data_IF_738730179544
#
_entry.id   IF_738730179544
#
_cell.length_a   1.000
_cell.length_b   1.000
_cell.length_c   1.000
_cell.angle_alpha   90.00
_cell.angle_beta   90.00
_cell.angle_gamma   90.00
#
_symmetry.space_group_name_H-M   'P 1'
#
loop_
_entity.id
_entity.type
_entity.pdbx_description
1 polymer ?
#
# COMPACT_ATOMS: atom_id res chain seq x y z
N UNK A 1 -25.68 6.85 1.85
CA UNK A 1 -25.55 5.65 1.94
C UNK A 1 -25.92 4.88 0.44
N UNK A 2 -25.23 4.32 -0.23
CA UNK A 2 -25.34 3.30 -1.05
C UNK A 2 -26.69 2.50 -0.55
N UNK A 3 -27.58 2.60 -1.41
CA UNK A 3 -28.66 1.50 -0.42
C UNK A 3 -28.68 0.07 -0.78
N UNK A 4 -27.76 -0.65 -1.68
CA UNK A 4 -27.89 -1.96 -1.89
C UNK A 4 -26.92 -2.50 -2.56
N UNK A 5 -26.18 -3.47 -1.40
CA UNK A 5 -25.08 -4.49 -1.65
C UNK A 5 -25.08 -5.02 -3.07
N UNK A 6 -24.15 -5.29 -3.87
CA UNK A 6 -23.74 -6.48 -4.84
C UNK A 6 -24.70 -5.09 -6.03
N UNK A 7 -25.40 -4.10 -5.99
CA UNK A 7 -25.19 -3.06 -6.63
C UNK A 7 -24.09 -2.54 -7.73
N UNK A 8 -24.28 -2.20 -8.81
CA UNK A 8 -23.78 -1.45 -9.51
C UNK A 8 -24.18 -0.51 -9.60
N UNK A 9 -23.18 0.69 -9.53
CA UNK A 9 -23.90 2.27 -9.36
C UNK A 9 -23.18 2.66 -10.83
N UNK A 10 -23.91 3.58 -11.23
CA UNK A 10 -23.29 4.71 -12.40
C UNK A 10 -22.76 5.85 -11.71
N UNK A 11 -21.86 6.65 -12.12
CA UNK A 11 -21.67 8.19 -12.31
C UNK A 11 -20.81 8.58 -13.02
N UNK A 12 -21.25 10.30 -13.11
CA UNK A 12 -20.44 10.96 -14.26
C UNK A 12 -19.79 12.03 -12.54
N UNK A 13 -18.48 12.71 -13.03
CA UNK A 13 -18.24 13.84 -12.62
C UNK A 13 -18.44 15.08 -13.74
N UNK A 14 -19.03 16.24 -12.94
CA UNK A 14 -18.88 17.87 -13.95
C UNK A 14 -18.07 18.75 -13.06
N UNK A 15 -17.42 19.19 -13.99
CA UNK A 15 -16.57 20.43 -13.44
C UNK A 15 -16.50 21.89 -14.57
N UNK A 16 -17.52 22.71 -13.60
CA UNK A 16 -17.71 23.98 -14.60
C UNK A 16 -18.49 23.15 -15.71
N UNK A 17 -18.04 23.75 -17.36
CA UNK A 17 -19.17 23.35 -18.33
C UNK A 17 -18.65 21.69 -18.98
N UNK A 18 -17.54 20.62 -18.10
CA UNK A 18 -17.05 19.77 -18.43
C UNK A 18 -17.41 18.10 -17.41
N UNK A 19 -18.32 17.29 -18.29
CA UNK A 19 -18.66 16.20 -17.59
C UNK A 19 -17.96 14.98 -18.65
N UNK A 20 -17.71 14.22 -17.37
CA UNK A 20 -16.93 13.11 -17.84
C UNK A 20 -18.21 11.99 -18.60
N UNK A 21 -17.33 10.95 -18.84
CA UNK A 21 -18.50 9.70 -19.41
C UNK A 21 -18.75 8.90 -18.26
N UNK A 22 -20.14 8.67 -18.62
CA UNK A 22 -20.57 7.62 -17.57
C UNK A 22 -19.42 5.97 -17.08
N UNK A 23 -19.17 6.38 -15.85
CA UNK A 23 -18.38 5.27 -15.10
C UNK A 23 -19.32 4.48 -13.98
N UNK A 24 -18.73 3.27 -14.42
CA UNK A 24 -19.05 2.34 -12.92
C UNK A 24 -18.78 2.07 -11.71
N UNK A 25 -19.15 1.78 -10.64
CA UNK A 25 -18.59 0.88 -9.67
C UNK A 25 -19.77 -0.23 -8.63
N UNK A 26 -19.04 -0.89 -8.34
CA UNK A 26 -19.88 -1.96 -7.32
C UNK A 26 -19.49 -1.34 -5.77
N UNK A 27 -20.85 -1.62 -5.69
CA UNK A 27 -21.18 -1.83 -3.84
C UNK A 27 -19.99 -2.78 -3.16
N UNK A 28 -19.98 -2.55 -1.95
CA UNK A 28 -19.45 -4.05 -0.89
C UNK A 28 -20.36 -4.93 -1.59
N UNK A 29 -19.81 -6.27 -1.52
CA UNK A 29 -20.32 -7.70 -1.88
C UNK A 29 -21.33 -7.79 -0.43
N UNK A 30 -22.26 -8.96 -0.34
CA UNK A 30 -23.04 -9.56 0.62
C UNK A 30 -21.76 -10.41 1.44
N UNK A 31 -21.52 -11.08 0.22
CA UNK A 31 -20.79 -12.88 0.65
C UNK A 31 -19.50 -13.02 0.70
N UNK A 32 -18.79 -12.36 -0.78
CA UNK A 32 -17.30 -12.64 -0.54
C UNK A 32 -16.84 -11.31 -1.26
N UNK A 33 -15.86 -11.03 -0.40
CA UNK A 33 -15.14 -9.66 -0.46
C UNK A 33 -13.77 -9.91 -1.46
N UNK A 34 -13.57 -9.81 -2.52
CA UNK A 34 -12.24 -9.79 -3.21
C UNK A 34 -11.36 -8.88 -3.05
N UNK A 35 -10.10 -8.43 -2.76
CA UNK A 35 -9.01 -7.66 -2.58
C UNK A 35 -7.92 -8.11 -3.32
N UNK A 36 -7.27 -6.80 -4.16
CA UNK A 36 -5.90 -7.20 -4.89
C UNK A 36 -5.09 -6.40 -3.99
N UNK A 37 -3.68 -7.03 -3.17
CA UNK A 37 -2.42 -6.35 -2.89
C UNK A 37 -1.14 -6.09 -3.71
N UNK A 38 -1.47 -5.56 -4.53
CA UNK A 38 0.15 -5.35 -5.12
C UNK A 38 1.25 -4.48 -4.33
N UNK A 39 2.67 -4.66 -5.18
CA UNK A 39 3.75 -3.58 -4.77
C UNK A 39 4.53 -3.59 -6.01
N UNK A 40 5.20 -2.65 -5.77
CA UNK A 40 6.65 -2.36 -6.50
C UNK A 40 6.36 -2.42 -8.25
N UNK A 41 5.63 -1.42 -8.28
CA UNK A 41 4.90 -1.49 -9.90
C UNK A 41 6.05 -0.76 -10.49
N UNK A 42 6.41 0.33 -10.55
CA UNK A 42 7.13 1.15 -10.18
C UNK A 42 6.99 1.65 -11.72
N UNK A 43 6.03 2.56 -12.18
CA UNK A 43 6.17 2.98 -13.89
C UNK A 43 4.40 2.66 -13.90
N UNK A 44 4.38 1.56 -15.36
CA UNK A 44 3.22 1.20 -15.69
C UNK A 44 3.27 -0.44 -15.63
N UNK A 45 2.45 -1.03 -14.79
CA UNK A 45 2.38 -2.24 -14.71
C UNK A 45 1.81 -3.05 -15.46
N UNK A 46 1.86 -4.37 -15.64
CA UNK A 46 0.76 -4.99 -16.24
C UNK A 46 -0.46 -5.86 -15.49
N UNK A 47 -1.63 -5.01 -15.21
CA UNK A 47 -2.92 -5.02 -13.87
C UNK A 47 -3.63 -5.75 -15.12
N UNK A 48 -3.41 -6.54 -16.00
CA UNK A 48 -4.36 -7.55 -16.42
C UNK A 48 -4.81 -8.70 -15.70
N UNK A 49 -4.18 -9.09 -14.93
CA UNK A 49 -4.49 -10.13 -14.03
C UNK A 49 -5.39 -9.87 -13.07
N UNK A 50 -5.60 -8.82 -12.16
CA UNK A 50 -5.95 -7.68 -11.49
C UNK A 50 -7.49 -7.61 -11.89
N UNK A 51 -7.69 -7.01 -13.11
CA UNK A 51 -8.63 -6.78 -13.77
C UNK A 51 -9.74 -7.70 -14.01
N UNK A 52 -8.96 -9.47 -14.45
CA UNK A 52 -9.41 -10.44 -14.44
C UNK A 52 -10.06 -10.72 -13.68
N UNK A 53 -9.64 -10.88 -12.33
CA UNK A 53 -10.40 -11.28 -11.20
C UNK A 53 -11.13 -10.18 -10.46
N UNK A 54 -11.28 -9.13 -11.24
CA UNK A 54 -12.99 -8.84 -11.03
C UNK A 54 -12.92 -8.11 -9.43
N UNK A 55 -11.61 -7.47 -8.64
CA UNK A 55 -11.60 -7.40 -7.63
C UNK A 55 -12.27 -6.22 -7.07
N UNK A 56 -12.98 -6.13 -5.83
CA UNK A 56 -13.70 -4.83 -5.20
C UNK A 56 -13.39 -3.87 -4.81
N UNK A 57 -11.90 -4.16 -4.50
CA UNK A 57 -10.68 -3.04 -3.87
C UNK A 57 -9.44 -3.41 -4.60
N UNK A 58 -8.56 -2.45 -4.94
CA UNK A 58 -7.36 -2.37 -5.14
C UNK A 58 -6.45 -1.85 -3.55
N UNK A 59 -5.61 -2.38 -3.51
CA UNK A 59 -4.76 -1.82 -2.07
C UNK A 59 -2.69 -2.08 -3.14
N UNK A 60 -2.20 -1.02 -2.64
CA UNK A 60 -1.08 -1.28 -2.77
C UNK A 60 0.33 -1.53 -1.22
N UNK A 61 1.06 -2.02 -1.32
CA UNK A 61 2.12 -1.77 -0.22
C UNK A 61 3.07 -1.61 -0.57
N UNK A 62 3.00 0.06 -1.20
CA UNK A 62 4.01 0.86 -1.98
C UNK A 62 4.82 0.48 -3.11
N UNK A 63 5.68 1.71 -3.07
CA UNK A 63 5.98 2.19 -4.72
C UNK A 63 5.22 1.83 -5.60
N UNK A 64 4.54 2.80 -5.60
CA UNK A 64 3.18 3.28 -6.74
C UNK A 64 3.88 3.80 -8.47
N UNK A 65 4.82 4.64 -8.04
CA UNK A 65 5.47 5.30 -9.30
C UNK A 65 6.97 4.53 -9.13
N UNK A 66 7.80 4.95 -9.92
CA UNK A 66 9.20 5.19 -10.25
C UNK A 66 9.86 6.11 -9.45
N UNK A 67 9.62 7.03 -9.69
CA UNK A 67 9.85 8.47 -9.09
C UNK A 67 8.79 9.63 -9.32
N UNK A 68 9.09 11.14 -8.61
CA UNK A 68 8.38 11.86 -9.30
C UNK A 68 9.41 12.74 -10.11
N UNK A 69 10.31 12.89 -10.11
CA UNK A 69 11.66 13.85 -10.44
C UNK A 69 11.66 13.41 -11.86
N UNK A 70 11.62 12.54 -12.68
CA UNK A 70 11.82 12.39 -14.29
C UNK A 70 10.89 13.11 -14.71
N UNK A 71 9.62 13.00 -14.03
CA UNK A 71 8.18 13.69 -14.73
C UNK A 71 7.95 15.19 -14.51
N UNK A 72 8.57 15.54 -13.41
CA UNK A 72 8.35 16.66 -12.70
C UNK A 72 9.77 17.35 -12.41
N UNK A 73 10.52 17.51 -12.74
CA UNK A 73 12.20 18.22 -12.42
C UNK A 73 12.50 17.76 -10.95
N UNK A 74 13.90 17.89 -10.60
CA UNK A 74 14.52 17.31 -9.50
C UNK A 74 14.00 18.67 -8.45
N UNK A 75 13.57 17.99 -6.99
CA UNK A 75 12.80 18.73 -6.30
C UNK A 75 11.79 19.24 -5.81
N UNK A 76 10.73 19.24 -7.57
CA UNK A 76 9.71 19.31 -6.97
C UNK A 76 8.43 18.39 -6.67
N UNK A 77 8.10 18.83 -5.32
CA UNK A 77 7.34 17.87 -4.58
C UNK A 77 5.73 18.28 -5.00
N UNK A 78 5.24 19.15 -5.64
CA UNK A 78 3.83 18.96 -5.70
C UNK A 78 3.25 18.60 -6.98
N UNK A 79 4.42 17.58 -7.95
CA UNK A 79 4.08 17.56 -9.14
C UNK A 79 3.31 16.01 -9.04
N UNK A 80 2.53 15.84 -9.38
CA UNK A 80 1.35 15.04 -9.41
C UNK A 80 1.63 13.99 -10.52
N UNK A 81 1.73 14.41 -11.78
CA UNK A 81 1.88 14.07 -13.34
C UNK A 81 2.17 12.39 -13.45
N UNK A 82 3.58 11.47 -12.18
CA UNK A 82 3.36 10.33 -11.88
C UNK A 82 2.24 9.70 -12.01
N UNK A 83 1.43 9.98 -10.89
CA UNK A 83 0.67 9.16 -9.86
C UNK A 83 -0.61 9.48 -11.48
N UNK A 84 -0.80 10.56 -12.22
CA UNK A 84 -1.86 10.68 -13.32
C UNK A 84 -1.78 9.71 -14.64
N UNK A 85 -0.92 9.67 -14.73
CA UNK A 85 0.27 8.83 -15.78
C UNK A 85 -0.45 7.48 -15.51
N UNK A 86 -0.15 6.93 -14.71
CA UNK A 86 -0.72 5.21 -13.83
C UNK A 86 -2.04 5.59 -13.87
N UNK A 87 -2.62 6.39 -13.63
CA UNK A 87 -4.37 6.27 -13.65
C UNK A 87 -4.73 6.12 -15.29
N UNK A 88 -4.46 6.95 -15.70
CA UNK A 88 -4.44 7.16 -17.34
C UNK A 88 -4.09 6.41 -17.97
N UNK A 89 -3.34 5.30 -17.32
CA UNK A 89 -3.21 3.75 -18.10
C UNK A 89 -3.84 2.80 -18.26
N UNK A 90 -5.40 2.80 -16.93
CA UNK A 90 -6.20 1.77 -16.89
C UNK A 90 -7.36 2.38 -16.71
N UNK A 91 -8.12 3.68 -17.13
CA UNK A 91 -8.71 4.09 -16.64
C UNK A 91 -10.64 3.20 -16.65
N UNK A 92 -10.64 2.21 -16.82
CA UNK A 92 -11.61 1.68 -16.41
C UNK A 92 -11.63 0.41 -15.10
N UNK A 93 -9.71 0.52 -14.68
CA UNK A 93 -9.82 -0.08 -13.68
C UNK A 93 -10.25 1.26 -12.57
N UNK A 94 -8.97 1.65 -12.62
CA UNK A 94 -9.35 3.61 -11.43
C UNK A 94 -10.44 3.91 -11.37
N UNK A 95 -11.41 3.73 -12.40
CA UNK A 95 -13.31 4.68 -12.29
C UNK A 95 -13.70 3.45 -11.66
N UNK A 96 -13.63 2.31 -11.77
CA UNK A 96 -14.86 1.00 -11.30
C UNK A 96 -14.14 0.43 -9.83
N UNK A 97 -12.94 0.68 -9.55
CA UNK A 97 -12.96 0.05 -8.64
C UNK A 97 -11.49 0.99 -7.64
N UNK A 98 -12.48 1.17 -6.20
CA UNK A 98 -11.81 1.47 -5.06
C UNK A 98 -10.45 1.47 -5.02
N UNK A 99 -9.00 2.57 -5.31
CA UNK A 99 -7.47 2.12 -5.09
C UNK A 99 -7.46 2.88 -4.13
N UNK A 100 -6.43 2.09 -2.87
CA UNK A 100 -5.88 2.73 -1.34
C UNK A 100 -4.29 2.10 -1.66
N UNK A 101 -3.24 3.35 -2.31
CA UNK A 101 -1.91 3.15 -2.31
C UNK A 101 -1.32 3.39 -0.81
N UNK A 102 -0.47 2.79 -0.66
CA UNK A 102 0.65 3.00 0.90
C UNK A 102 1.98 3.47 0.01
N UNK A 103 2.46 4.25 1.05
CA UNK A 103 3.57 5.10 0.46
C UNK A 103 5.03 4.33 0.25
N UNK A 104 5.69 4.11 -0.61
CA UNK A 104 6.92 3.27 -0.52
C UNK A 104 7.79 4.71 -0.72
N UNK A 105 9.22 4.51 -0.79
CA UNK A 105 10.24 5.33 -1.24
C UNK A 105 10.52 5.57 -2.22
N UNK A 106 9.92 5.41 -3.84
CA UNK A 106 9.44 5.92 -5.16
C UNK A 106 8.91 7.06 -5.02
N UNK A 107 7.59 6.53 -4.08
CA UNK A 107 6.73 7.60 -4.06
C UNK A 107 7.14 9.26 -3.68
N UNK A 108 7.79 8.98 -3.18
CA UNK A 108 8.72 10.14 -2.52
C UNK A 108 9.95 10.78 -3.40
N UNK A 109 10.73 10.36 -4.03
CA UNK A 109 11.58 10.44 -4.37
C UNK A 109 12.03 11.29 -5.12
N UNK A 110 11.57 12.75 -5.12
CA UNK A 110 11.85 13.88 -5.89
C UNK A 110 12.94 14.19 -6.24
N UNK A 111 14.24 13.48 -5.89
CA UNK A 111 15.78 13.89 -6.95
C UNK A 111 16.59 12.06 -6.88
N UNK A 112 17.15 12.23 -8.20
CA UNK A 112 18.11 10.89 -8.50
C UNK A 112 18.72 11.09 -7.17
N UNK A 113 18.96 9.90 -6.35
CA UNK A 113 19.41 8.90 -5.61
C UNK A 113 20.75 9.54 -5.13
N UNK A 114 21.86 9.86 -6.86
CA UNK A 114 23.21 9.76 -6.77
C UNK A 114 24.12 9.14 -5.72
N UNK A 115 25.19 9.65 -5.38
CA UNK A 115 25.64 9.01 -4.38
C UNK A 115 25.39 8.81 -2.73
N UNK A 116 25.94 8.13 -2.58
CA UNK A 116 25.62 7.87 -1.05
C UNK A 116 26.37 8.33 0.29
N UNK A 117 26.14 9.17 0.68
CA UNK A 117 24.82 9.96 1.37
C UNK A 117 24.86 11.16 0.50
N UNK A 118 23.79 11.38 -0.55
CA UNK A 118 23.48 12.91 -0.83
C UNK A 118 23.85 13.84 0.06
N UNK A 119 24.11 15.19 -0.76
CA UNK A 119 24.39 16.57 0.02
C UNK A 119 23.01 17.41 0.11
N UNK A 120 21.88 16.70 -0.69
CA UNK A 120 20.43 17.05 -0.33
C UNK A 120 19.87 15.80 0.01
N UNK A 121 18.39 16.16 0.76
CA UNK A 121 17.56 15.19 0.69
C UNK A 121 16.81 14.15 -0.33
N UNK A 122 17.08 13.33 -1.01
CA UNK A 122 16.66 12.51 -1.93
C UNK A 122 14.86 12.65 -1.79
N UNK A 123 14.46 12.46 -1.08
CA UNK A 123 13.06 11.68 -0.51
C UNK A 123 12.18 12.83 0.39
N UNK A 124 11.03 13.08 -0.59
CA UNK A 124 9.81 14.07 0.31
C UNK A 124 8.98 13.44 1.13
N UNK A 125 9.79 13.91 3.01
CA UNK A 125 8.99 12.48 3.78
C UNK A 125 7.72 12.62 4.03
N UNK A 126 7.43 14.14 4.12
CA UNK A 126 5.72 14.43 3.94
C UNK A 126 4.72 13.96 2.09
N UNK A 127 5.89 13.41 1.47
CA UNK A 127 4.81 12.99 0.35
C UNK A 127 3.67 13.91 -0.03
N UNK A 128 4.08 15.17 -0.46
CA UNK A 128 3.22 16.49 -1.03
C UNK A 128 2.47 16.12 -1.97
N UNK A 129 3.52 15.12 -2.88
CA UNK A 129 2.89 15.15 -4.54
C UNK A 129 1.70 13.88 -3.87
N UNK A 130 1.93 12.72 -3.26
CA UNK A 130 0.97 11.83 -3.02
C UNK A 130 -0.34 11.94 -2.19
N UNK A 131 0.09 13.00 -1.45
CA UNK A 131 -1.19 13.75 -0.43
C UNK A 131 -2.09 14.49 -1.76
N UNK A 132 -1.24 15.46 -2.57
CA UNK A 132 -2.10 15.98 -3.24
C UNK A 132 -2.67 15.45 -4.39
N UNK A 133 -2.77 14.12 -4.38
CA UNK A 133 -3.63 13.52 -5.91
C UNK A 133 -4.43 12.82 -5.07
N UNK A 134 -4.13 12.04 -3.66
CA UNK A 134 -5.39 10.74 -3.50
C UNK A 134 -5.26 11.63 -1.66
N UNK A 135 -6.61 11.39 -1.66
CA UNK A 135 -7.78 11.81 -0.87
C UNK A 135 -7.75 10.03 0.39
N UNK A 136 -6.98 10.23 1.56
CA UNK A 136 -7.47 8.68 2.28
C UNK A 136 -7.68 8.67 3.57
N UNK A 137 -7.99 8.05 3.94
CA UNK A 137 -8.30 8.34 5.57
C UNK A 137 -7.19 8.24 6.50
N UNK A 138 -7.56 9.29 7.37
CA UNK A 138 -6.59 9.84 8.32
C UNK A 138 -5.62 11.02 7.88
N UNK A 139 -4.40 10.56 8.19
CA UNK A 139 -3.34 11.42 7.80
C UNK A 139 -2.91 11.35 6.44
N UNK A 140 -3.52 10.24 5.28
CA UNK A 140 -3.09 9.93 3.89
C UNK A 140 -1.36 9.27 4.08
N UNK A 141 -0.83 9.77 4.84
CA UNK A 141 0.75 9.20 4.71
C UNK A 141 1.04 8.05 5.73
N UNK A 142 -0.03 7.59 6.82
CA UNK A 142 -0.77 6.21 7.57
C UNK A 142 -2.16 6.53 7.65
N UNK A 143 -3.01 5.20 7.42
CA UNK A 143 -4.11 5.12 7.55
C UNK A 143 -4.87 3.77 7.92
N UNK A 144 -5.77 3.98 8.36
CA UNK A 144 -6.84 2.57 7.95
C UNK A 144 -8.24 2.88 7.75
N UNK A 145 -9.05 1.56 7.55
CA UNK A 145 -10.55 1.51 7.26
C UNK A 145 -10.76 0.39 7.79
N UNK A 146 -11.99 0.14 7.95
CA UNK A 146 -12.76 -1.02 8.25
C UNK A 146 -13.57 -1.44 7.03
N UNK A 147 -13.94 -2.57 6.70
CA UNK A 147 -15.25 -3.19 6.06
C UNK A 147 -15.65 -4.32 7.22
N UNK A 148 -16.97 -3.76 7.48
CA UNK A 148 -17.62 -3.75 8.99
C UNK A 148 -18.57 -5.14 8.33
N UNK A 149 -18.94 -5.49 7.62
CA UNK A 149 -19.59 -6.11 7.18
C UNK A 149 -18.55 -8.03 6.75
N UNK A 150 -17.48 -7.55 6.54
CA UNK A 150 -16.58 -8.82 6.70
C UNK A 150 -15.76 -8.79 8.02
N UNK A 151 -15.84 -7.83 9.03
CA UNK A 151 -15.06 -7.85 10.00
C UNK A 151 -13.45 -7.82 10.10
N UNK A 152 -13.42 -7.31 8.62
CA UNK A 152 -11.95 -6.65 8.18
C UNK A 152 -11.42 -5.21 8.76
N UNK A 153 -9.63 -5.53 8.99
CA UNK A 153 -9.46 -3.70 9.10
C UNK A 153 -7.87 -4.15 8.21
N UNK A 154 -8.06 -2.92 7.64
CA UNK A 154 -6.60 -2.16 6.42
C UNK A 154 -5.97 -1.55 7.15
N UNK A 155 -4.44 -1.89 7.53
CA UNK A 155 -4.27 -0.44 7.97
C UNK A 155 -2.67 -0.43 7.29
N UNK A 156 -2.47 0.44 7.19
CA UNK A 156 -1.22 1.05 6.35
C UNK A 156 -0.09 1.50 7.00
N UNK A 157 1.14 1.98 6.99
CA UNK A 157 1.85 2.29 7.34
C UNK A 157 3.41 2.81 6.27
N UNK A 158 4.06 3.70 6.75
CA UNK A 158 5.19 4.68 6.04
C UNK A 158 6.24 3.96 6.54
N UNK A 159 6.38 2.87 6.59
CA UNK A 159 7.94 1.85 6.57
C UNK A 159 8.95 1.93 5.45
N UNK A 160 9.84 2.46 4.92
CA UNK A 160 10.90 2.20 4.02
C UNK A 160 11.78 2.94 4.20
N UNK A 161 13.08 2.34 4.13
CA UNK A 161 14.38 2.57 3.51
C UNK A 161 14.84 3.05 5.44
N UNK A 162 14.50 2.10 6.13
CA UNK A 162 14.32 2.31 7.69
C UNK A 162 15.94 2.59 8.00
N UNK A 163 16.79 1.63 7.50
CA UNK A 163 18.36 1.84 7.88
C UNK A 163 19.00 3.14 7.80
N UNK A 164 18.14 3.65 6.41
CA UNK A 164 18.66 5.52 6.11
C UNK A 164 17.57 6.35 7.33
N UNK A 165 17.10 6.08 8.30
CA UNK A 165 16.32 7.12 9.01
C UNK A 165 17.26 7.74 9.56
N UNK A 166 17.14 9.43 9.95
CA UNK A 166 18.18 10.22 10.39
C UNK A 166 19.36 10.91 9.32
N UNK A 167 19.52 10.76 8.13
CA UNK A 167 20.39 11.23 7.06
C UNK A 167 19.48 11.29 5.77
N UNK A 168 20.20 11.79 4.97
CA UNK A 168 19.38 12.85 3.91
C UNK A 168 19.25 11.65 2.88
N UNK A 169 19.02 10.33 3.26
CA UNK A 169 18.43 9.33 2.63
C UNK A 169 17.46 8.49 3.20
N UNK A 170 16.56 9.77 4.63
CA UNK A 170 15.52 9.29 4.94
C UNK A 170 14.11 8.99 3.87
N UNK A 171 13.60 8.14 3.81
CA UNK A 171 12.27 8.06 3.44
C UNK A 171 11.09 7.63 4.28
N UNK A 172 10.99 7.69 5.26
CA UNK A 172 9.93 7.06 5.88
C UNK A 172 10.20 8.25 6.96
N UNK A 173 8.74 8.10 7.91
CA UNK A 173 7.99 8.91 8.95
C UNK A 173 8.91 8.09 10.13
N UNK A 174 8.80 8.60 11.01
CA UNK A 174 9.65 8.04 12.53
C UNK A 174 9.06 6.68 12.94
N UNK A 175 9.70 5.23 13.22
CA UNK A 175 9.00 4.59 13.56
C UNK A 175 9.70 3.88 14.89
N UNK A 176 10.03 4.50 15.38
CA UNK A 176 11.03 4.69 16.71
C UNK A 176 9.80 4.42 17.65
N UNK A 177 9.79 3.29 19.46
CA UNK A 177 8.29 3.54 19.76
C UNK A 177 7.99 4.46 20.80
N UNK A 178 8.48 5.65 20.88
CA UNK A 178 8.08 7.38 21.07
C UNK A 178 7.76 7.58 19.64
N UNK A 179 7.62 7.31 18.81
CA UNK A 179 6.91 8.05 17.56
C UNK A 179 5.51 8.09 17.57
N UNK A 180 4.95 9.28 16.54
CA UNK A 180 3.65 9.63 16.30
C UNK A 180 2.93 7.74 15.76
N UNK A 181 3.93 7.41 14.76
CA UNK A 181 3.61 5.94 14.07
C UNK A 181 2.91 5.08 14.77
N UNK A 182 4.14 4.89 16.20
CA UNK A 182 4.35 3.42 16.33
C UNK A 182 3.28 3.60 17.46
N UNK A 183 3.08 4.92 18.28
CA UNK A 183 2.08 5.18 19.00
C UNK A 183 0.05 4.98 18.24
N UNK A 184 0.48 5.59 17.50
CA UNK A 184 -1.04 5.13 16.52
C UNK A 184 -1.53 3.66 16.05
N UNK A 185 -0.59 3.19 16.04
CA UNK A 185 -0.59 1.99 15.72
C UNK A 185 -0.66 1.12 17.05
N UNK A 186 0.22 0.99 17.45
CA UNK A 186 -0.51 0.23 18.89
C UNK A 186 -1.64 0.53 19.65
N UNK A 187 -1.95 1.70 19.80
CA UNK A 187 -3.88 2.12 19.66
C UNK A 187 -3.91 1.02 18.99
N UNK A 188 -4.32 1.31 17.71
CA UNK A 188 -5.14 0.52 16.62
C UNK A 188 -4.94 -0.94 17.12
N UNK A 189 -4.03 -1.37 17.01
CA UNK A 189 -3.72 -2.86 17.34
C UNK A 189 -4.58 -2.97 18.67
N UNK A 190 -4.50 -2.43 19.51
CA UNK A 190 -5.25 -2.55 21.20
C UNK A 190 -6.53 -2.83 20.54
N UNK A 191 -7.53 -1.91 19.70
CA UNK A 191 -8.66 -2.13 19.67
C UNK A 191 -9.17 -3.37 18.89
N UNK A 192 -9.87 -3.89 19.47
CA UNK A 192 -10.92 -5.18 19.44
C UNK A 192 -11.66 -5.19 18.21
N UNK A 193 -12.20 -3.87 17.79
CA UNK A 193 -13.71 -4.25 16.62
C UNK A 193 -13.44 -4.71 15.93
N UNK A 194 -12.56 -5.27 15.50
CA UNK A 194 -12.78 -6.48 13.87
C UNK A 194 -11.69 -7.48 14.24
N UNK A 195 -11.88 -8.69 14.11
CA UNK A 195 -11.22 -9.78 13.81
C UNK A 195 -10.26 -10.19 12.89
N UNK A 196 -10.10 -9.66 11.86
CA UNK A 196 -9.25 -9.81 10.60
C UNK A 196 -8.50 -8.26 10.51
N UNK A 197 -7.17 -8.09 10.88
CA UNK A 197 -6.37 -6.98 10.72
C UNK A 197 -5.56 -7.13 9.75
N UNK A 198 -5.30 -6.91 8.49
CA UNK A 198 -4.37 -6.54 7.45
C UNK A 198 -3.42 -5.66 7.68
N UNK A 199 -1.96 -5.57 7.71
CA UNK A 199 -1.29 -4.49 7.96
C UNK A 199 -0.34 -4.18 6.18
N UNK A 200 -0.06 -3.41 5.70
CA UNK A 200 0.24 -2.77 4.70
C UNK A 200 1.37 -1.90 4.91
N UNK A 201 2.45 -2.22 4.16
CA UNK A 201 4.06 -1.29 4.35
C UNK A 201 4.84 -1.51 3.17
N UNK A 202 6.00 -0.91 2.98
CA UNK A 202 7.05 -1.34 2.12
C UNK A 202 8.13 -1.40 3.13
N UNK A 203 8.83 -2.50 3.54
CA UNK A 203 9.95 -2.68 4.08
C UNK A 203 9.93 -3.76 4.18
N UNK A 204 11.73 -4.49 4.10
CA UNK A 204 11.63 -6.01 4.84
C UNK A 204 11.24 -6.35 6.02
N UNK A 205 10.30 -7.79 5.71
CA UNK A 205 9.67 -7.84 6.56
C UNK A 205 10.63 -8.38 8.19
N UNK A 206 11.84 -8.85 7.87
CA UNK A 206 13.09 -9.41 8.81
C UNK A 206 13.88 -7.96 8.99
N UNK A 207 13.83 -6.81 8.53
CA UNK A 207 14.31 -5.57 9.19
C UNK A 207 13.12 -4.96 10.29
N UNK A 208 11.65 -4.90 9.65
CA UNK A 208 10.60 -4.26 10.26
C UNK A 208 10.70 -5.44 11.92
N UNK A 209 10.44 -6.53 11.80
CA UNK A 209 10.78 -7.59 13.17
C UNK A 209 11.82 -7.31 13.92
N UNK A 210 12.19 -6.81 13.55
CA UNK A 210 13.47 -6.66 14.63
C UNK A 210 13.81 -5.51 15.36
N UNK A 211 12.82 -4.46 14.93
CA UNK A 211 12.71 -3.16 15.38
C UNK A 211 12.50 -3.29 16.62
N UNK A 212 13.20 -1.47 17.63
CA UNK A 212 12.36 -1.51 18.76
C UNK A 212 12.52 -3.04 19.46
N UNK A 213 13.50 -3.89 19.12
CA UNK A 213 13.47 -4.79 20.23
C UNK A 213 12.56 -6.14 19.50
N UNK A 214 11.91 -5.94 19.00
CA UNK A 214 11.13 -6.72 18.32
C UNK A 214 9.73 -6.23 18.86
N UNK A 215 9.48 -4.79 19.20
CA UNK A 215 8.27 -4.42 19.57
C UNK A 215 6.94 -4.43 18.26
N UNK A 216 7.59 -4.12 17.38
CA UNK A 216 7.05 -4.17 15.62
C UNK A 216 6.43 -5.70 15.76
N UNK A 217 7.30 -6.54 15.75
CA UNK A 217 6.71 -7.87 15.34
C UNK A 217 5.56 -8.16 16.65
N UNK A 218 5.75 -7.89 18.30
CA UNK A 218 4.75 -7.90 18.74
C UNK A 218 3.66 -7.70 18.58
N UNK A 219 3.60 -6.55 17.67
CA UNK A 219 2.55 -5.49 17.32
C UNK A 219 1.82 -6.75 16.37
N UNK A 220 2.19 -6.30 15.47
CA UNK A 220 1.82 -7.45 13.75
C UNK A 220 1.53 -8.40 14.37
N UNK A 221 1.60 -9.13 15.15
CA UNK A 221 1.00 -10.47 15.82
C UNK A 221 -0.14 -10.19 16.63
N UNK A 222 -0.93 -9.36 16.92
CA UNK A 222 -1.94 -8.81 17.33
C UNK A 222 -3.28 -8.94 16.15
N UNK A 223 -2.74 -8.62 15.27
CA UNK A 223 -3.27 -8.80 13.88
C UNK A 223 -3.36 -10.07 13.11
N UNK A 224 -3.64 -10.30 11.87
CA UNK A 224 -4.00 -11.50 11.13
C UNK A 224 -2.72 -11.64 9.81
N UNK A 225 -2.49 -10.85 9.03
CA UNK A 225 -1.68 -10.58 8.28
C UNK A 225 -0.51 -9.45 8.16
N UNK A 226 0.88 -9.82 7.61
CA UNK A 226 1.76 -8.07 6.81
C UNK A 226 2.27 -8.46 5.75
N UNK A 227 1.30 -7.64 5.00
CA UNK A 227 2.04 -7.71 3.20
C UNK A 227 2.65 -6.48 2.80
N UNK A 228 3.82 -6.60 2.77
CA UNK A 228 4.85 -5.44 1.89
C UNK A 228 5.51 -6.03 0.38
N UNK A 229 6.05 -4.77 0.30
CA UNK A 229 6.10 -4.73 -0.89
C UNK A 229 7.69 -3.86 -1.23
N UNK A 230 8.91 -5.28 -1.18
CA UNK A 230 10.03 -4.67 -0.91
C UNK A 230 10.98 -5.54 -1.37
N UNK A 231 11.82 -5.01 -2.73
CA UNK A 231 12.50 -6.13 -3.54
C UNK A 231 11.39 -6.45 -4.48
N UNK A 232 11.74 -6.97 -5.64
CA UNK A 232 11.61 -7.79 -6.74
C UNK A 232 10.82 -9.24 -6.50
N UNK A 233 10.33 -9.63 -5.37
CA UNK A 233 9.72 -11.20 -5.70
C UNK A 233 8.45 -11.66 -4.93
N UNK A 234 8.44 -13.01 -4.78
CA UNK A 234 7.08 -13.14 -4.21
C UNK A 234 7.56 -13.80 -3.42
N UNK A 235 6.75 -13.53 -1.49
CA UNK A 235 7.34 -14.63 -0.52
C UNK A 235 6.44 -14.81 0.51
N UNK A 236 6.55 -15.94 1.20
CA UNK A 236 5.62 -16.09 2.31
C UNK A 236 6.89 -16.80 3.38
N UNK A 237 6.82 -15.70 4.34
CA UNK A 237 7.49 -15.78 6.24
C UNK A 237 6.56 -16.49 6.91
N UNK A 238 6.95 -16.96 7.81
CA UNK A 238 6.02 -17.69 9.34
C UNK A 238 7.00 -17.57 10.23
N UNK A 239 6.38 -16.35 11.07
CA UNK A 239 7.51 -15.92 12.14
C UNK A 239 6.31 -16.32 13.56
N UNK A 240 6.78 -17.17 14.61
CA UNK A 240 6.30 -17.51 15.88
C UNK A 240 4.25 -17.59 16.05
N UNK A 241 3.83 -17.99 14.60
CA UNK A 241 2.37 -18.78 14.36
C UNK A 241 1.81 -17.20 13.21
N UNK A 242 2.73 -16.04 13.15
CA UNK A 242 2.16 -14.99 12.21
C UNK A 242 3.11 -15.25 10.98
N UNK A 243 2.09 -14.43 10.06
CA UNK A 243 2.32 -15.04 8.41
C UNK A 243 2.83 -13.25 7.94
N UNK A 244 3.72 -13.28 7.18
CA UNK A 244 4.61 -12.09 6.41
C UNK A 244 4.21 -12.46 4.82
N UNK A 245 3.77 -11.51 4.07
CA UNK A 245 4.21 -11.90 3.26
C UNK A 245 4.99 -10.64 2.45
N UNK A 246 5.36 -10.67 0.95
CA UNK A 246 6.34 -9.86 0.40
C UNK A 246 5.21 -10.34 -0.95
N UNK A 247 4.98 -9.27 -2.31
CA UNK A 247 4.59 -9.07 -3.67
C UNK A 247 5.50 -7.37 -3.92
N UNK A 248 5.66 -7.80 -5.42
CA UNK A 248 5.78 -7.15 -6.45
C UNK A 248 5.38 -7.27 -8.18
N UNK A 249 4.84 -6.29 -8.56
CA UNK A 249 5.03 -6.50 -9.99
C UNK A 249 6.12 -6.50 -11.33
N UNK A 250 7.19 -6.17 -9.99
CA UNK A 250 8.23 -6.00 -10.62
C UNK A 250 9.49 -7.54 -10.52
N UNK A 251 8.75 -7.97 -10.66
CA UNK A 251 9.12 -9.70 -9.86
C UNK A 251 11.17 -9.67 -10.29
N UNK A 252 11.58 -9.15 -11.26
CA UNK A 252 12.73 -9.13 -11.40
C UNK A 252 13.86 -8.17 -11.29
N UNK A 253 14.63 -8.23 -9.77
CA UNK A 253 15.89 -7.49 -9.19
C UNK A 253 16.14 -8.23 -8.21
N UNK A 254 16.69 -7.33 -6.96
CA UNK A 254 17.15 -7.81 -5.82
C UNK A 254 16.25 -8.45 -4.80
N UNK A 255 16.65 -9.30 -4.54
CA UNK A 255 15.63 -10.55 -3.08
C UNK A 255 16.70 -10.17 -2.38
N UNK A 256 15.58 -10.21 -0.77
CA UNK A 256 15.92 -10.38 0.23
C UNK A 256 15.40 -11.04 1.30
N UNK A 257 15.44 -12.24 0.65
CA UNK A 257 14.53 -13.47 1.00
C UNK A 257 14.70 -13.22 2.85
N UNK A 258 13.50 -13.21 3.71
CA UNK A 258 13.62 -13.47 4.73
C UNK A 258 13.97 -15.30 5.37
N UNK A 259 15.08 -14.80 6.87
CA UNK A 259 15.57 -16.26 6.88
C UNK A 259 14.47 -17.48 7.43
N UNK A 260 13.40 -16.85 7.29
CA UNK A 260 11.99 -17.70 7.87
C UNK A 260 11.09 -18.26 6.87
N UNK A 261 11.77 -17.53 5.34
CA UNK A 261 10.85 -17.81 4.15
C UNK A 261 10.18 -19.54 4.09
N UNK A 262 8.87 -19.58 3.69
CA UNK A 262 9.01 -20.71 3.13
C UNK A 262 8.49 -21.10 2.21
N UNK A 263 8.26 -19.89 1.25
CA UNK A 263 8.13 -19.60 -0.35
C UNK A 263 8.54 -18.90 -1.07
N UNK A 264 9.57 -18.64 -2.09
CA UNK A 264 10.11 -17.73 -2.27
C UNK A 264 10.56 -17.63 -4.10
N UNK A 265 10.19 -16.93 -4.72
CA UNK A 265 9.91 -17.02 -6.12
C UNK A 265 10.52 -15.51 -6.87
N UNK A 266 11.57 -15.59 -7.87
CA UNK A 266 11.34 -14.17 -8.12
C UNK A 266 10.27 -13.99 -9.42
N UNK A 267 9.35 -13.20 -9.57
CA UNK A 267 8.34 -13.66 -10.01
C UNK A 267 7.68 -11.96 -9.87
N UNK A 268 6.43 -11.70 -11.53
CA UNK A 268 5.82 -10.77 -10.73
C UNK A 268 4.34 -11.27 -10.35
N UNK A 269 4.17 -10.87 -8.90
CA UNK A 269 2.87 -11.25 -8.30
C UNK A 269 1.99 -9.83 -7.49
N UNK A 270 0.72 -10.34 -7.30
CA UNK A 270 0.25 -9.62 -6.32
C UNK A 270 -0.39 -11.15 -4.98
N UNK A 271 -1.02 -10.41 -4.11
CA UNK A 271 -1.80 -11.30 -3.54
C UNK A 271 -3.35 -10.73 -3.80
N UNK A 272 -3.82 -12.13 -3.99
CA UNK A 272 -5.67 -11.90 -3.65
C UNK A 272 -6.24 -12.63 -2.47
N UNK A 273 -6.33 -11.72 -1.89
CA UNK A 273 -7.29 -11.98 -0.56
C UNK A 273 -8.94 -12.17 -0.66
N UNK A 274 -9.33 -13.24 -0.62
CA UNK A 274 -10.89 -13.54 -0.39
C UNK A 274 -11.58 -13.90 0.39
N UNK A 275 -12.34 -12.66 1.26
CA UNK A 275 -12.57 -12.76 2.36
C UNK A 275 -14.31 -13.33 2.40
N UNK A 276 -14.42 -14.07 3.29
CA UNK A 276 -16.06 -14.78 2.87
C UNK A 276 -16.72 -14.28 4.27
N UNK A 277 -17.99 -13.67 4.52
CA UNK A 277 -18.55 -13.43 5.12
C UNK A 277 -19.22 -14.39 6.06
N UNK A 278 -18.69 -14.69 7.43
CA UNK A 278 -19.50 -16.00 8.11
C UNK A 278 -20.87 -15.47 8.07
N UNK A 279 -21.65 -17.16 7.39
CA UNK A 279 -22.73 -16.61 7.47
C UNK A 279 -23.54 -16.82 8.87
N UNK A 280 -23.87 -16.24 9.51
CA UNK A 280 -24.52 -16.04 10.79
C UNK A 280 -24.95 -17.47 11.23
N UNK A 281 -23.82 -17.94 12.95
CA UNK A 281 -24.51 -18.60 13.46
C UNK A 281 -25.66 -19.22 14.03
#
# INVERSE_FOLDING_TARGET
>A
SLAEPDGLYHYSVSTGNQTSTDATFKAYPTDVLRVAVAADWQGLPDLSAIIKDDVHLLLTAGDNISNTHQLCGAGNKECVKPYARLIDRYPGLFRSTPFMPVLGNHDKEMRPRGSKPPSEPVYDIDATAFRRFFELPNDEWKWYFDVPGFDVRFAALDLNHISDFGTTWQACHAFQKDSEQFRWYDKLMSDKARKFVVTLYNERNGSMRAQERGAWHNMFRKGTIAITGFGYYAERAEVDGFTYYNTSLSGKGNQYPDSNSKFLKGADSYILLTITKNPAK
#
